data_IF_965479975924
#
_entry.id   IF_965479975924
#
_cell.length_a   1.000
_cell.length_b   1.000
_cell.length_c   1.000
_cell.angle_alpha   90.00
_cell.angle_beta   90.00
_cell.angle_gamma   90.00
#
_symmetry.space_group_name_H-M   'P 1'
#
loop_
_entity.id
_entity.type
_entity.pdbx_description
1 polymer ?
#
# COMPACT_ATOMS: atom_id res chain seq x y z
N UNK A 1 18.26 -14.19 -7.82
CA UNK A 1 17.47 -12.87 -7.08
C UNK A 1 15.65 -12.52 -7.46
N UNK A 2 15.42 -12.57 -6.32
CA UNK A 2 13.96 -12.35 -6.53
C UNK A 2 13.06 -11.10 -5.51
N UNK A 3 12.23 -10.42 -5.05
CA UNK A 3 11.33 -9.56 -4.09
C UNK A 3 10.85 -11.06 -3.38
N UNK A 4 11.28 -10.96 -2.32
CA UNK A 4 10.55 -12.14 -1.20
C UNK A 4 8.97 -11.26 -0.50
N UNK A 5 7.65 -11.78 -1.17
CA UNK A 5 6.80 -11.11 0.24
C UNK A 5 6.02 -12.42 0.78
N UNK A 6 5.78 -11.77 2.41
CA UNK A 6 5.46 -12.71 3.11
C UNK A 6 4.09 -12.70 2.96
N UNK A 7 3.90 -14.25 3.16
CA UNK A 7 2.44 -14.64 2.67
C UNK A 7 1.76 -13.84 3.85
N UNK A 8 1.94 -14.32 5.17
CA UNK A 8 1.31 -13.50 6.20
C UNK A 8 0.63 -12.02 5.73
N UNK A 9 1.42 -10.94 5.37
CA UNK A 9 1.14 -9.48 6.15
C UNK A 9 1.10 -8.71 4.71
N UNK A 10 1.72 -9.92 3.39
CA UNK A 10 2.28 -9.14 2.35
C UNK A 10 3.09 -8.18 1.73
N UNK A 11 3.99 -7.82 3.02
CA UNK A 11 4.94 -7.02 2.93
C UNK A 11 6.06 -7.64 2.25
N UNK A 12 6.57 -6.85 1.25
CA UNK A 12 7.66 -7.30 -0.02
C UNK A 12 9.40 -6.38 0.60
N UNK A 13 10.16 -7.32 0.12
CA UNK A 13 11.24 -7.31 0.55
C UNK A 13 12.22 -7.03 -0.35
N UNK A 14 13.31 -6.65 -0.11
CA UNK A 14 14.38 -6.61 -1.36
C UNK A 14 14.97 -7.33 -1.83
N UNK A 15 15.58 -7.85 -2.79
CA UNK A 15 15.93 -9.13 -3.79
C UNK A 15 17.17 -9.58 -3.24
N UNK A 16 16.69 -10.81 -3.00
CA UNK A 16 17.87 -11.84 -2.50
C UNK A 16 17.69 -12.86 -3.32
N UNK A 17 18.61 -14.30 -2.79
CA UNK A 17 18.71 -15.38 -3.43
C UNK A 17 17.57 -16.34 -2.79
N UNK A 18 17.70 -15.90 -1.92
CA UNK A 18 16.92 -16.54 -0.29
C UNK A 18 15.60 -15.57 0.24
N UNK A 19 14.82 -15.61 0.44
CA UNK A 19 14.25 -15.11 2.13
C UNK A 19 14.45 -14.75 2.88
N UNK A 20 14.20 -13.66 3.55
CA UNK A 20 14.80 -13.53 5.08
C UNK A 20 14.21 -14.83 5.87
N UNK A 21 14.92 -15.07 6.91
CA UNK A 21 14.71 -16.04 7.97
C UNK A 21 12.83 -15.58 8.86
N UNK A 22 13.11 -14.48 9.17
CA UNK A 22 12.16 -13.58 9.85
C UNK A 22 11.49 -12.54 9.06
N UNK A 23 10.38 -12.65 9.17
CA UNK A 23 9.44 -11.20 9.14
C UNK A 23 9.57 -10.18 9.85
N UNK A 24 10.05 -9.11 10.43
CA UNK A 24 9.76 -8.51 11.47
C UNK A 24 8.29 -7.34 11.79
N UNK A 25 7.83 -7.37 10.61
CA UNK A 25 6.43 -6.94 10.77
C UNK A 25 5.39 -8.32 11.34
N UNK A 26 6.03 -9.33 10.99
CA UNK A 26 4.56 -10.32 11.42
C UNK A 26 5.26 -10.65 13.22
N UNK A 27 6.72 -10.98 13.35
CA UNK A 27 7.06 -10.89 14.89
C UNK A 27 6.69 -10.04 15.71
N UNK A 28 6.07 -8.04 14.96
CA UNK A 28 5.77 -7.16 15.74
C UNK A 28 4.04 -7.95 16.71
N UNK A 29 4.46 -7.60 17.87
CA UNK A 29 3.27 -7.82 18.69
C UNK A 29 1.60 -7.98 17.67
N UNK A 30 1.75 -6.44 16.97
CA UNK A 30 0.39 -6.16 16.55
C UNK A 30 -0.10 -6.90 15.14
N UNK A 31 0.52 -7.73 15.06
CA UNK A 31 0.41 -8.42 13.97
C UNK A 31 0.83 -9.91 14.52
N UNK A 32 0.81 -11.29 13.40
CA UNK A 32 1.23 -12.45 13.84
C UNK A 32 1.90 -13.65 12.55
N UNK A 33 2.76 -14.43 12.90
CA UNK A 33 3.36 -15.56 12.51
C UNK A 33 2.14 -16.39 12.10
N UNK A 34 2.21 -16.83 10.38
CA UNK A 34 1.15 -17.81 9.68
C UNK A 34 0.91 -18.88 10.87
N UNK A 35 0.19 -19.44 10.98
CA UNK A 35 0.14 -21.00 11.51
C UNK A 35 1.12 -22.20 10.62
N UNK A 36 1.37 -22.26 9.80
CA UNK A 36 2.16 -23.11 9.25
C UNK A 36 3.74 -22.40 9.21
N UNK A 37 4.11 -21.72 9.99
CA UNK A 37 5.46 -20.39 10.09
C UNK A 37 5.41 -19.30 9.13
N UNK A 38 6.59 -18.65 9.20
CA UNK A 38 7.08 -18.00 7.92
C UNK A 38 7.31 -18.25 6.82
N UNK A 39 6.30 -17.90 5.73
CA UNK A 39 6.57 -18.12 4.44
C UNK A 39 7.00 -17.14 2.97
N UNK A 40 6.78 -17.49 2.27
CA UNK A 40 7.29 -16.81 1.05
C UNK A 40 7.06 -16.71 -0.61
N UNK A 41 6.24 -16.22 -0.59
CA UNK A 41 5.85 -15.95 -2.22
C UNK A 41 7.12 -14.54 -2.91
N UNK A 42 6.47 -14.70 -4.45
CA UNK A 42 6.60 -13.72 -4.97
C UNK A 42 5.31 -13.06 -5.88
N UNK A 43 5.61 -11.82 -6.64
CA UNK A 43 4.76 -11.05 -7.64
C UNK A 43 4.14 -12.48 -8.82
N UNK A 44 4.61 -12.91 -9.30
CA UNK A 44 4.94 -13.79 -9.95
C UNK A 44 4.19 -15.28 -10.25
N UNK A 45 4.74 -15.89 -8.39
CA UNK A 45 3.92 -16.73 -7.93
C UNK A 45 2.18 -16.35 -7.08
N UNK A 46 2.32 -15.07 -6.79
CA UNK A 46 1.24 -14.47 -6.39
C UNK A 46 -0.54 -14.64 -7.59
N UNK A 47 0.35 -13.67 -9.01
CA UNK A 47 -0.63 -13.58 -10.03
C UNK A 47 -0.75 -14.67 -11.02
N UNK A 48 -0.39 -16.31 -10.55
CA UNK A 48 -0.71 -17.17 -11.01
C UNK A 48 -2.30 -18.20 -10.88
N UNK A 49 -2.25 -17.38 -9.09
CA UNK A 49 -3.80 -18.27 -8.49
C UNK A 49 -4.20 -17.16 -8.47
N UNK A 50 -4.08 -15.54 -8.36
CA UNK A 50 -5.06 -14.91 -7.80
C UNK A 50 -5.02 -13.39 -8.72
N UNK A 51 -6.42 -12.51 -8.41
CA UNK A 51 -6.36 -11.83 -9.59
C UNK A 51 -6.89 -10.27 -8.74
N UNK A 52 -6.76 -9.14 -9.30
CA UNK A 52 -7.69 -8.08 -8.49
C UNK A 52 -9.12 -7.97 -8.74
N UNK A 53 -10.00 -7.46 -8.17
CA UNK A 53 -11.03 -6.94 -8.13
C UNK A 53 -11.57 -5.35 -8.48
N UNK A 54 -11.61 -4.98 -9.04
CA UNK A 54 -11.89 -3.52 -8.91
C UNK A 54 -12.87 -3.09 -9.01
N UNK A 55 -13.67 -2.66 -8.06
CA UNK A 55 -14.77 -2.08 -7.88
C UNK A 55 -15.12 -0.58 -6.92
N UNK A 56 -16.20 0.19 -8.29
CA UNK A 56 -16.54 1.35 -7.30
C UNK A 56 -17.13 1.55 -5.83
N UNK A 57 -16.27 2.39 -4.80
CA UNK A 57 -17.37 2.67 -3.62
C UNK A 57 -17.94 3.18 -3.88
N UNK A 58 -17.78 4.57 -4.24
CA UNK A 58 -18.55 5.94 -4.31
C UNK A 58 -17.96 6.55 -5.26
N UNK A 59 -18.85 7.33 -5.64
CA UNK A 59 -17.94 8.24 -6.97
C UNK A 59 -17.06 9.31 -6.92
N UNK A 60 -16.06 8.99 -7.73
CA UNK A 60 -14.26 9.32 -7.55
C UNK A 60 -13.70 8.36 -6.55
N UNK A 61 -14.55 6.63 -5.92
CA UNK A 61 -13.28 6.59 -4.62
C UNK A 61 -13.54 4.58 -5.88
N UNK A 62 -12.70 4.01 -5.99
CA UNK A 62 -12.29 3.02 -6.69
C UNK A 62 -11.43 2.20 -5.84
N UNK A 63 -12.24 1.04 -5.27
CA UNK A 63 -11.93 0.08 -3.95
C UNK A 63 -10.75 -1.05 -5.11
N UNK A 64 -9.85 -1.46 -5.07
CA UNK A 64 -9.03 -2.33 -5.47
C UNK A 64 -8.74 -3.62 -4.43
N UNK A 65 -8.69 -5.35 -4.61
CA UNK A 65 -8.54 -5.96 -3.35
C UNK A 65 -8.50 -7.02 -4.29
N UNK A 66 -7.65 -8.12 -3.73
CA UNK A 66 -6.63 -9.40 -4.58
C UNK A 66 -8.06 -10.37 -3.97
N UNK A 67 -8.28 -11.55 -4.84
CA UNK A 67 -9.14 -12.59 -4.94
C UNK A 67 -8.38 -13.50 -5.43
N UNK A 68 -8.11 -14.99 -5.14
CA UNK A 68 -8.64 -15.16 -3.25
C UNK A 68 -8.27 -14.09 -2.57
N UNK A 69 -8.81 -13.98 -1.27
CA UNK A 69 -8.05 -13.28 -0.34
C UNK A 69 -6.64 -13.30 0.06
N UNK A 70 -5.69 -12.95 -0.12
CA UNK A 70 -4.17 -12.48 0.68
C UNK A 70 -3.69 -12.08 1.58
N UNK A 71 -2.79 -12.25 1.88
CA UNK A 71 -2.38 -11.59 3.18
C UNK A 71 -3.40 -11.26 4.71
N UNK A 72 -3.51 -10.21 4.73
CA UNK A 72 -4.45 -9.69 5.82
C UNK A 72 -5.97 -9.37 5.28
N UNK A 73 -5.63 -9.47 3.81
CA UNK A 73 -7.00 -9.67 3.17
C UNK A 73 -7.27 -7.75 2.99
N UNK A 74 -6.85 -6.88 2.68
CA UNK A 74 -6.91 -5.54 2.76
C UNK A 74 -7.21 -4.93 1.48
N UNK A 75 -7.69 -3.79 1.40
CA UNK A 75 -7.46 -3.39 -0.28
C UNK A 75 -6.83 -2.32 -0.05
N UNK A 76 -6.62 -1.50 -1.68
CA UNK A 76 -6.82 -0.42 -1.93
C UNK A 76 -7.44 0.79 -2.22
N UNK A 77 -7.51 1.87 -1.80
CA UNK A 77 -8.69 3.00 -2.31
C UNK A 77 -8.09 3.94 -3.76
N UNK A 78 -8.55 3.91 -4.98
CA UNK A 78 -7.75 4.73 -5.49
C UNK A 78 -8.96 6.10 -5.78
N UNK A 79 -8.41 7.24 -5.42
CA UNK A 79 -9.40 8.38 -5.23
C UNK A 79 -9.33 9.15 -6.26
N UNK A 80 -9.99 9.52 -6.98
CA UNK A 80 -9.81 9.87 -8.33
C UNK A 80 -10.14 11.51 -8.54
N UNK A 81 -9.56 12.18 -9.19
CA UNK A 81 -9.37 13.75 -8.86
C UNK A 81 -8.93 14.47 -9.75
N UNK A 82 -8.92 15.74 -10.19
CA UNK A 82 -8.82 16.80 -11.36
C UNK A 82 -7.27 16.64 -11.38
N UNK A 83 -7.03 16.94 -9.99
CA UNK A 83 -5.25 17.16 -9.87
C UNK A 83 -4.90 16.23 -9.63
N UNK A 84 -5.06 14.97 -10.53
CA UNK A 84 -4.65 13.37 -10.03
C UNK A 84 -5.10 12.39 -9.29
N UNK A 85 -4.77 11.14 -9.59
CA UNK A 85 -5.33 10.60 -8.73
C UNK A 85 -4.49 10.01 -7.45
N UNK A 86 -5.13 9.55 -6.35
CA UNK A 86 -3.80 9.39 -5.17
C UNK A 86 -4.42 7.67 -5.14
N UNK A 87 -3.42 6.75 -4.40
CA UNK A 87 -4.09 5.70 -4.07
C UNK A 87 -3.38 5.30 -2.48
N UNK A 88 -4.72 5.31 -1.91
CA UNK A 88 -4.65 5.25 -0.80
C UNK A 88 -4.76 3.39 -0.19
N UNK A 89 -3.29 3.70 1.09
CA UNK A 89 -2.62 1.71 1.15
C UNK A 89 -2.55 1.03 0.09
N UNK A 90 -2.07 0.15 0.14
CA UNK A 90 -1.32 -0.71 -0.83
C UNK A 90 -1.68 -2.22 -0.89
N UNK A 91 -1.68 -2.82 -1.74
CA UNK A 91 -2.38 -4.25 -1.85
C UNK A 91 -0.62 -4.95 -2.35
N UNK A 92 -0.56 -6.18 -2.22
CA UNK A 92 0.58 -6.83 -3.02
C UNK A 92 0.88 -7.13 -3.86
N UNK A 93 -0.88 -7.51 -4.22
CA UNK A 93 -0.81 -8.19 -6.06
C UNK A 93 -0.96 -6.99 -7.11
N UNK A 94 0.30 -6.79 -8.33
CA UNK A 94 -0.34 -6.18 -9.07
C UNK A 94 0.60 -6.65 -10.58
N UNK A 95 -0.79 -6.52 -11.41
CA UNK A 95 -0.62 -7.42 -12.73
C UNK A 95 -0.97 -6.49 -13.71
N UNK A 96 -0.78 -6.88 -14.98
CA UNK A 96 -1.24 -6.12 -16.09
C UNK A 96 -2.45 -5.63 -16.62
N UNK A 97 -3.43 -6.17 -15.84
CA UNK A 97 -5.23 -6.10 -15.59
C UNK A 97 -5.20 -4.81 -15.04
N UNK A 98 -4.69 -4.73 -13.49
CA UNK A 98 -4.55 -3.87 -12.99
C UNK A 98 -3.90 -2.76 -13.04
N UNK A 99 -2.79 -2.98 -13.54
CA UNK A 99 -2.38 -1.28 -14.33
C UNK A 99 -3.13 -0.70 -15.65
N UNK A 100 -3.47 -1.75 -16.51
CA UNK A 100 -4.28 -1.39 -17.99
C UNK A 100 -5.69 -0.26 -16.69
N UNK A 101 -6.31 -1.15 -15.78
CA UNK A 101 -7.67 -0.54 -15.12
C UNK A 101 -7.27 0.68 -15.08
N UNK A 102 -5.99 1.16 -13.78
CA UNK A 102 -5.28 2.45 -13.50
C UNK A 102 -5.33 3.55 -14.25
N UNK A 103 -4.68 2.94 -15.66
CA UNK A 103 -4.32 4.20 -16.34
C UNK A 103 -5.31 4.54 -17.31
N UNK A 104 -6.42 3.56 -17.12
CA UNK A 104 -7.44 3.92 -17.81
C UNK A 104 -8.65 5.13 -17.48
N UNK A 105 -8.63 5.32 -16.01
CA UNK A 105 -8.75 6.26 -14.73
C UNK A 105 -7.62 7.65 -14.80
N UNK A 106 -7.22 7.38 -15.39
CA UNK A 106 -5.58 8.24 -15.18
C UNK A 106 -4.85 8.09 -14.38
N UNK A 107 -4.33 6.81 -14.13
CA UNK A 107 -2.79 6.50 -13.41
C UNK A 107 -2.61 6.96 -12.05
N UNK A 108 -1.76 7.24 -11.09
CA UNK A 108 -1.31 7.51 -9.80
C UNK A 108 -0.46 8.55 -9.88
N UNK A 109 -0.79 9.82 -8.79
CA UNK A 109 0.36 11.20 -9.60
C UNK A 109 1.11 10.87 -7.64
N UNK A 110 0.46 10.50 -6.52
CA UNK A 110 0.71 9.82 -5.48
C UNK A 110 0.51 8.43 -4.65
N UNK A 111 0.99 7.94 -3.71
CA UNK A 111 0.84 6.72 -2.59
C UNK A 111 1.00 7.67 -1.11
N UNK A 112 -0.24 7.22 -0.89
CA UNK A 112 -0.36 7.53 0.84
C UNK A 112 -0.65 5.95 1.56
N UNK A 113 0.00 5.86 2.65
CA UNK A 113 -0.60 4.86 3.27
C UNK A 113 -0.52 5.06 4.89
N UNK A 114 -1.56 4.32 5.11
CA UNK A 114 -1.80 4.26 6.74
C UNK A 114 -0.86 3.95 7.78
N UNK A 115 -0.72 2.82 7.73
CA UNK A 115 0.56 2.21 8.29
C UNK A 115 1.45 1.18 7.53
N UNK A 116 2.40 0.19 8.54
CA UNK A 116 3.18 -0.84 8.24
C UNK A 116 2.55 -1.53 7.41
N UNK A 117 1.37 -2.48 8.13
CA UNK A 117 0.72 -3.55 7.67
C UNK A 117 -0.17 -3.25 6.04
N UNK A 118 -0.05 -1.99 5.68
CA UNK A 118 -0.26 -1.36 4.59
C UNK A 118 0.63 -1.42 3.14
N UNK A 119 2.05 -1.39 3.70
CA UNK A 119 3.17 -1.12 3.08
C UNK A 119 3.16 -2.15 1.64
N UNK A 120 2.80 -3.66 1.83
CA UNK A 120 2.84 -4.64 0.87
C UNK A 120 3.74 -4.48 0.06
N UNK A 121 3.40 -4.51 -1.99
CA UNK A 121 4.73 -4.13 -2.62
C UNK A 121 4.39 -2.58 -2.95
N UNK A 122 3.97 -1.68 -2.19
CA UNK A 122 4.05 -0.25 -2.51
C UNK A 122 5.47 0.13 -3.55
N UNK A 123 6.71 -0.32 -3.54
CA UNK A 123 7.35 0.15 -4.45
C UNK A 123 7.41 -0.44 -5.95
N UNK A 124 6.68 -1.48 -6.46
CA UNK A 124 6.16 -1.49 -7.57
C UNK A 124 5.17 -1.03 -8.20
N UNK A 125 4.27 -0.47 -7.09
CA UNK A 125 3.42 0.44 -7.48
C UNK A 125 3.65 1.45 -8.03
N UNK A 126 4.94 2.51 -6.90
CA UNK A 126 5.73 3.40 -6.77
C UNK A 126 5.90 3.15 -8.53
N UNK A 127 7.06 2.53 -8.97
CA UNK A 127 7.58 2.44 -10.08
C UNK A 127 7.09 1.95 -11.33
N UNK A 128 5.67 1.18 -10.87
CA UNK A 128 5.08 1.32 -12.61
C UNK A 128 3.80 2.52 -12.53
N UNK A 129 3.57 3.19 -11.89
CA UNK A 129 2.69 4.45 -12.34
C UNK A 129 3.76 5.66 -11.86
N UNK A 130 5.15 5.90 -11.90
CA UNK A 130 6.28 6.88 -10.91
C UNK A 130 5.43 7.90 -10.26
N UNK A 131 4.90 7.27 -9.15
CA UNK A 131 4.23 7.77 -8.37
C UNK A 131 4.98 7.83 -6.98
N UNK A 132 5.61 9.03 -6.15
CA UNK A 132 5.68 9.29 -5.02
C UNK A 132 5.12 8.62 -4.08
N UNK A 133 5.82 7.88 -2.85
CA UNK A 133 5.17 6.93 -1.66
C UNK A 133 5.13 8.13 -0.68
N UNK A 134 4.41 8.65 0.13
CA UNK A 134 4.14 9.24 0.88
C UNK A 134 3.82 8.55 2.45
N UNK A 135 5.08 8.26 3.59
CA UNK A 135 4.89 7.53 4.71
C UNK A 135 5.42 8.79 6.12
N UNK A 136 4.59 8.83 7.01
CA UNK A 136 5.27 9.56 8.02
C UNK A 136 6.48 9.00 8.97
N UNK A 137 7.39 10.21 9.17
CA UNK A 137 9.14 9.58 9.57
C UNK A 137 9.04 8.35 10.68
N UNK A 138 7.39 8.95 11.47
CA UNK A 138 7.81 7.68 12.92
C UNK A 138 8.11 6.75 12.59
N UNK A 139 7.59 5.84 11.11
CA UNK A 139 7.06 4.70 10.93
C UNK A 139 8.16 4.12 10.04
N UNK A 140 9.26 5.24 9.29
CA UNK A 140 10.79 4.98 8.48
C UNK A 140 11.01 3.70 8.82
N UNK A 141 11.16 3.00 10.14
CA UNK A 141 11.52 1.93 10.97
C UNK A 141 11.29 0.71 10.11
N UNK A 142 9.81 0.50 9.91
CA UNK A 142 8.73 -0.22 8.81
C UNK A 142 9.13 -0.55 7.54
N UNK A 143 9.81 0.37 6.70
CA UNK A 143 10.26 0.02 5.38
C UNK A 143 11.08 -1.21 4.95
N UNK A 144 10.64 -1.95 4.89
CA UNK A 144 11.03 -3.67 4.59
C UNK A 144 11.78 -3.47 3.55
N UNK A 145 11.68 -2.81 2.06
CA UNK A 145 12.18 -2.35 1.16
C UNK A 145 12.79 -1.28 0.72
N UNK A 146 13.46 -0.17 1.13
CA UNK A 146 14.15 0.93 0.89
C UNK A 146 13.85 1.11 -0.39
N UNK A 147 13.80 2.53 -0.69
CA UNK A 147 13.36 3.13 -2.21
C UNK A 147 13.78 4.75 -2.23
N UNK A 148 14.05 5.28 -2.96
CA UNK A 148 14.58 6.94 -3.35
C UNK A 148 12.83 7.37 -3.31
N UNK A 149 12.36 6.86 -3.74
CA UNK A 149 10.20 7.29 -3.97
C UNK A 149 9.79 7.18 -2.65
N UNK A 150 10.17 6.49 -1.40
CA UNK A 150 9.77 7.04 -0.60
C UNK A 150 9.65 8.29 0.07
N UNK A 151 8.75 9.05 0.35
CA UNK A 151 9.31 10.62 0.99
C UNK A 151 8.71 10.19 2.44
N UNK A 152 9.44 10.88 3.65
CA UNK A 152 9.19 10.74 4.92
C UNK A 152 8.34 12.26 5.18
N UNK A 153 7.44 12.59 6.02
CA UNK A 153 6.82 13.77 5.87
C UNK A 153 7.08 13.72 8.10
N UNK A 154 7.31 14.95 8.65
CA UNK A 154 6.91 15.07 9.85
C UNK A 154 5.71 15.69 9.85
N UNK A 155 5.75 15.64 11.34
CA UNK A 155 4.58 16.59 12.50
C UNK A 155 3.02 16.26 12.26
N UNK A 156 2.17 16.96 12.35
CA UNK A 156 0.64 15.95 12.70
C UNK A 156 -0.07 16.06 11.28
N UNK A 157 0.60 17.60 10.37
CA UNK A 157 -0.52 17.38 8.86
C UNK A 157 0.53 17.11 7.70
N UNK A 158 0.19 16.45 6.88
CA UNK A 158 0.88 17.08 5.39
C UNK A 158 -0.08 16.86 4.27
N UNK A 159 0.15 18.02 3.77
CA UNK A 159 -0.61 18.86 2.72
C UNK A 159 -0.71 17.31 0.90
N UNK A 160 -1.16 17.01 0.64
CA UNK A 160 -1.44 16.27 -0.88
C UNK A 160 -2.08 17.09 -1.56
N UNK A 161 -1.54 18.38 -2.33
CA UNK A 161 -2.60 19.08 -2.89
C UNK A 161 -3.40 20.37 -2.31
N UNK A 162 -4.78 20.51 -2.95
CA UNK A 162 -5.22 21.59 -2.10
C UNK A 162 -6.86 21.01 -1.36
N UNK A 163 -6.94 19.65 -1.81
CA UNK A 163 -8.23 19.31 -1.18
C UNK A 163 -7.82 17.70 -0.47
N UNK A 164 -6.67 17.04 -0.09
CA UNK A 164 -6.33 16.19 0.39
C UNK A 164 -5.57 16.70 1.71
N UNK A 165 -5.15 16.23 2.86
CA UNK A 165 -4.48 15.97 3.88
C UNK A 165 -4.46 15.04 4.62
N UNK A 166 -3.09 14.72 4.79
CA UNK A 166 -2.70 13.36 5.37
C UNK A 166 -2.94 14.07 7.24
N UNK A 167 -3.45 13.00 8.16
CA UNK A 167 -2.98 13.74 9.42
C UNK A 167 -2.55 12.15 10.35
N UNK A 168 -1.34 12.65 11.09
CA UNK A 168 -1.17 11.84 11.92
C UNK A 168 -1.72 11.49 13.31
N UNK A 169 -2.14 10.43 13.43
CA UNK A 169 -3.31 10.35 14.62
C UNK A 169 -2.61 9.00 15.29
N UNK A 170 -1.19 8.69 14.95
CA UNK A 170 -0.87 7.82 15.53
C UNK A 170 -1.35 6.47 16.31
N UNK A 171 -1.26 5.47 17.45
CA UNK A 171 -2.09 4.54 18.08
C UNK A 171 -1.43 3.20 17.96
N UNK A 172 -2.28 2.82 16.60
CA UNK A 172 -1.40 1.43 16.04
C UNK A 172 -0.31 1.15 16.11
N UNK A 173 0.32 2.27 15.32
CA UNK A 173 1.59 3.15 14.63
C UNK A 173 2.08 4.17 14.70
N UNK A 174 3.38 4.31 15.74
CA UNK A 174 3.03 5.92 15.82
C UNK A 174 3.15 6.69 14.83
N UNK A 175 3.78 6.30 13.68
CA UNK A 175 3.34 7.78 12.40
C UNK A 175 1.92 7.02 11.73
N UNK A 176 1.03 6.48 12.71
CA UNK A 176 -0.48 5.69 12.05
C UNK A 176 -1.35 7.11 11.78
N UNK A 177 -1.59 7.10 9.90
CA UNK A 177 -2.06 8.07 9.06
C UNK A 177 -3.47 7.72 8.63
N UNK A 178 -3.96 8.86 8.70
CA UNK A 178 -5.11 9.21 8.33
C UNK A 178 -5.76 9.96 7.32
N UNK A 179 -6.16 9.68 5.96
CA UNK A 179 -6.30 10.69 5.04
C UNK A 179 -7.44 11.22 5.03
N UNK A 180 -7.65 12.76 5.28
CA UNK A 180 -8.56 13.62 5.23
C UNK A 180 -8.93 14.14 3.66
N UNK A 181 -10.42 13.28 3.08
CA UNK A 181 -10.64 14.35 1.37
C UNK A 181 -11.61 15.24 1.62
N UNK A 182 -11.43 16.43 1.50
CA UNK A 182 -12.31 17.64 1.43
C UNK A 182 -13.77 17.30 0.55
N UNK A 183 -13.45 17.34 -0.62
CA UNK A 183 -14.42 16.72 -1.08
C UNK A 183 -15.14 15.48 -1.37
N UNK A 184 -14.74 14.21 -0.56
CA UNK A 184 -15.07 13.22 -0.36
C UNK A 184 -16.59 13.21 0.22
N UNK A 185 -17.24 11.91 0.02
CA UNK A 185 -18.55 11.53 1.10
C UNK A 185 -19.75 12.93 0.50
N UNK A 186 -19.21 14.14 -0.89
CA UNK A 186 -20.29 14.73 -0.55
C UNK A 186 -19.88 15.65 0.53
N UNK A 187 -18.61 16.17 0.43
CA UNK A 187 -18.09 17.47 1.75
C UNK A 187 -17.98 16.44 3.14
N UNK A 188 -17.88 15.24 3.19
CA UNK A 188 -17.77 15.09 4.24
C UNK A 188 -17.40 13.94 4.57
N UNK A 189 -15.95 13.98 3.84
CA UNK A 189 -14.80 12.34 3.45
C UNK A 189 -13.62 13.18 4.53
#
# INVERSE_FOLDING_TARGET
MFHPICVTCGTQFPAADQPPDHCPICEDQRQYVGWNGQQWTTLEALAQGHQNVIKLVEPNLTGIGTQPSFAIGQRALLIQRPQGNILWDCISLLDDATVAAVNAVGGITAIAISHPHYYSSMIEWSHTFNAPIYLHADDQQWVMRPDPNVHFWDGEEHALGSDVTLIRCGGHFAGGTVLHWADGAAHRG
#
